data_IF_243316357777
#
_entry.id   IF_243316357777
#
_cell.length_a   1.000
_cell.length_b   1.000
_cell.length_c   1.000
_cell.angle_alpha   90.00
_cell.angle_beta   90.00
_cell.angle_gamma   90.00
#
_symmetry.space_group_name_H-M   'P 1'
#
loop_
_entity.id
_entity.type
_entity.pdbx_description
1 polymer ?
#
# COMPACT_ATOMS: atom_id res chain seq x y z
N UNK A 1 -50.56 34.76 -33.28
CA UNK A 1 -49.57 34.41 -32.55
C UNK A 1 -50.02 34.93 -31.03
N UNK A 2 -50.45 36.24 -30.98
CA UNK A 2 -50.93 37.35 -29.43
C UNK A 2 -51.63 36.36 -28.88
N UNK A 3 -52.26 36.14 -29.53
CA UNK A 3 -54.30 35.10 -29.34
C UNK A 3 -53.90 34.06 -27.96
N UNK A 4 -53.10 33.24 -28.63
CA UNK A 4 -52.52 31.80 -28.21
C UNK A 4 -51.76 32.26 -26.70
N UNK A 5 -50.93 33.24 -26.98
CA UNK A 5 -49.92 33.35 -25.70
C UNK A 5 -51.04 34.19 -24.60
N UNK A 6 -51.85 35.15 -25.00
CA UNK A 6 -52.75 35.56 -24.16
C UNK A 6 -53.78 34.59 -23.48
N UNK A 7 -54.45 33.32 -24.36
CA UNK A 7 -55.21 32.15 -23.51
C UNK A 7 -53.98 31.93 -22.55
N UNK A 8 -53.05 31.48 -23.00
CA UNK A 8 -51.66 30.72 -21.90
C UNK A 8 -51.98 31.54 -20.72
N UNK A 9 -51.65 32.67 -21.01
CA UNK A 9 -51.86 33.54 -19.47
C UNK A 9 -52.99 33.59 -19.25
N UNK A 10 -54.17 33.65 -19.76
CA UNK A 10 -55.72 34.22 -18.75
C UNK A 10 -56.17 32.67 -18.89
N UNK A 11 -56.13 31.75 -19.50
CA UNK A 11 -57.16 30.55 -19.78
C UNK A 11 -57.09 29.74 -18.09
N UNK A 12 -58.85 29.49 -17.47
CA UNK A 12 -58.63 28.71 -16.62
C UNK A 12 -57.87 27.35 -16.59
N UNK A 13 -58.26 26.64 -15.52
CA UNK A 13 -57.93 25.11 -15.95
C UNK A 13 -58.44 24.54 -15.95
N UNK A 14 -59.88 24.42 -16.51
CA UNK A 14 -61.25 23.54 -17.45
C UNK A 14 -60.82 24.52 -18.98
N UNK A 15 -60.60 25.52 -18.78
CA UNK A 15 -60.26 25.80 -20.61
C UNK A 15 -59.03 25.28 -21.16
N UNK A 16 -58.04 25.28 -20.57
CA UNK A 16 -57.37 24.72 -20.98
C UNK A 16 -56.64 23.26 -21.03
N UNK A 17 -57.89 22.16 -19.96
CA UNK A 17 -58.11 20.87 -20.08
C UNK A 17 -59.04 20.69 -21.73
N UNK A 18 -59.49 21.71 -22.35
CA UNK A 18 -60.21 21.25 -23.41
C UNK A 18 -59.53 20.77 -24.66
N UNK A 19 -58.40 21.46 -24.49
CA UNK A 19 -57.45 21.24 -25.49
C UNK A 19 -56.84 19.38 -25.57
N UNK A 20 -56.96 18.79 -26.96
CA UNK A 20 -56.44 17.53 -27.04
C UNK A 20 -55.29 17.19 -26.10
N UNK A 21 -55.04 16.71 -25.07
CA UNK A 21 -53.39 16.12 -24.52
C UNK A 21 -52.91 17.10 -23.45
N UNK A 22 -53.72 18.26 -23.08
CA UNK A 22 -53.37 18.73 -21.77
C UNK A 22 -54.22 18.23 -21.02
N UNK A 23 -53.77 17.23 -19.71
CA UNK A 23 -54.40 16.75 -18.32
C UNK A 23 -53.77 17.58 -16.89
N UNK A 24 -55.52 17.44 -16.61
CA UNK A 24 -54.77 18.02 -14.82
C UNK A 24 -53.46 18.59 -13.97
N UNK A 25 -52.67 17.86 -14.41
CA UNK A 25 -51.28 18.12 -13.91
C UNK A 25 -50.77 19.02 -14.86
N UNK A 26 -50.78 19.03 -15.94
CA UNK A 26 -50.59 19.82 -16.91
C UNK A 26 -50.62 21.39 -17.05
N UNK A 27 -52.23 21.07 -16.74
CA UNK A 27 -52.66 22.48 -16.75
C UNK A 27 -52.53 23.41 -15.57
N UNK A 28 -52.40 22.41 -14.46
CA UNK A 28 -52.11 23.20 -13.30
C UNK A 28 -50.22 23.47 -13.31
N UNK A 29 -49.26 23.07 -14.16
CA UNK A 29 -48.14 23.66 -13.81
C UNK A 29 -48.19 24.44 -15.25
N UNK A 30 -49.08 24.91 -15.78
CA UNK A 30 -49.14 25.63 -17.09
C UNK A 30 -49.79 27.03 -16.16
N UNK A 31 -50.50 26.97 -15.16
CA UNK A 31 -50.95 28.23 -14.37
C UNK A 31 -49.94 28.90 -13.33
N UNK A 32 -48.98 27.33 -12.68
CA UNK A 32 -47.87 27.91 -11.58
C UNK A 32 -46.99 28.63 -12.60
N UNK A 33 -46.59 28.47 -13.76
CA UNK A 33 -45.63 29.04 -14.25
C UNK A 33 -45.31 30.16 -15.62
N UNK A 34 -46.89 30.52 -15.34
CA UNK A 34 -47.24 32.22 -15.71
C UNK A 34 -46.36 33.38 -14.59
N UNK A 35 -46.44 34.83 -15.45
CA UNK A 35 -46.16 34.98 -17.02
C UNK A 35 -45.73 34.46 -17.73
N UNK A 36 -45.85 34.47 -19.05
CA UNK A 36 -45.09 33.66 -20.41
C UNK A 36 -44.82 34.99 -21.20
N UNK A 37 -43.70 35.51 -21.33
CA UNK A 37 -43.33 36.66 -22.64
C UNK A 37 -43.69 36.06 -24.36
N UNK A 38 -43.19 34.56 -24.56
CA UNK A 38 -43.53 34.25 -25.54
C UNK A 38 -43.80 33.06 -25.52
N UNK A 39 -44.43 32.42 -26.68
CA UNK A 39 -45.29 31.16 -26.72
C UNK A 39 -44.00 30.06 -26.52
N UNK A 40 -43.21 29.54 -26.97
CA UNK A 40 -41.47 28.84 -26.66
C UNK A 40 -41.55 28.84 -24.74
N UNK A 41 -41.89 29.75 -24.04
CA UNK A 41 -41.47 29.91 -23.05
C UNK A 41 -42.52 28.66 -22.36
N UNK A 42 -43.47 28.30 -23.21
CA UNK A 42 -44.26 27.40 -22.32
C UNK A 42 -43.64 25.96 -22.65
N UNK A 43 -42.63 25.74 -23.35
CA UNK A 43 -41.84 24.46 -23.24
C UNK A 43 -41.33 24.29 -22.17
N UNK A 44 -40.55 25.09 -21.37
CA UNK A 44 -40.10 24.91 -20.34
C UNK A 44 -40.91 24.56 -18.85
N UNK A 45 -42.27 24.58 -18.83
CA UNK A 45 -43.10 24.10 -17.94
C UNK A 45 -42.90 22.17 -18.14
N UNK A 46 -43.09 21.72 -17.05
CA UNK A 46 -42.75 20.40 -16.99
C UNK A 46 -43.64 19.41 -17.66
N UNK A 47 -44.06 18.61 -18.92
CA UNK A 47 -44.97 17.94 -19.38
C UNK A 47 -45.24 18.75 -20.76
N UNK A 48 -44.66 20.23 -21.00
CA UNK A 48 -44.98 20.42 -22.55
C UNK A 48 -44.13 20.84 -23.43
N UNK A 49 -44.31 19.32 -24.44
CA UNK A 49 -43.21 19.53 -25.33
C UNK A 49 -43.60 20.55 -26.71
N UNK A 50 -42.77 20.67 -27.71
CA UNK A 50 -42.39 21.16 -28.77
C UNK A 50 -43.80 20.70 -29.40
N UNK A 51 -43.93 19.22 -29.72
CA UNK A 51 -45.33 18.55 -30.46
C UNK A 51 -46.72 18.63 -29.81
N UNK A 52 -46.75 18.90 -29.08
CA UNK A 52 -47.79 19.40 -28.04
C UNK A 52 -48.41 20.36 -28.06
N UNK A 53 -47.33 21.48 -28.13
CA UNK A 53 -47.75 22.98 -28.18
C UNK A 53 -48.20 22.93 -29.71
N UNK A 54 -47.31 22.94 -30.83
CA UNK A 54 -48.07 22.23 -32.06
C UNK A 54 -49.31 22.16 -32.29
N UNK A 55 -49.70 21.09 -31.90
CA UNK A 55 -51.13 20.83 -31.28
C UNK A 55 -52.02 21.26 -31.06
N UNK A 56 -51.29 22.09 -29.89
CA UNK A 56 -52.68 22.86 -28.81
C UNK A 56 -52.93 24.33 -29.74
N UNK A 57 -51.78 24.68 -30.43
CA UNK A 57 -51.87 25.78 -31.26
C UNK A 57 -53.00 25.52 -32.58
N UNK A 58 -52.25 24.86 -32.98
CA UNK A 58 -53.74 24.25 -34.05
C UNK A 58 -55.18 24.26 -33.77
N UNK A 59 -55.58 23.51 -32.48
CA UNK A 59 -56.93 23.29 -32.54
C UNK A 59 -57.26 24.45 -32.24
N UNK A 60 -56.82 25.71 -30.87
CA UNK A 60 -56.88 26.54 -30.91
C UNK A 60 -57.45 27.50 -32.10
N UNK A 61 -56.37 27.79 -32.77
CA UNK A 61 -56.70 28.53 -34.40
C UNK A 61 -58.17 28.06 -35.34
N UNK A 62 -57.97 26.22 -34.90
CA UNK A 62 -59.21 25.86 -35.12
C UNK A 62 -60.83 26.41 -34.65
N UNK A 63 -60.78 26.10 -33.39
CA UNK A 63 -61.73 26.87 -32.27
C UNK A 63 -62.51 27.85 -32.60
N UNK A 64 -60.84 29.07 -32.78
CA UNK A 64 -61.27 30.03 -33.20
C UNK A 64 -62.20 30.85 -34.45
N UNK A 65 -61.96 30.13 -35.71
CA UNK A 65 -62.45 29.83 -36.65
C UNK A 65 -63.50 29.40 -37.00
N UNK A 66 -64.69 28.96 -36.10
CA UNK A 66 -65.48 28.16 -36.25
C UNK A 66 -66.34 29.25 -35.63
N UNK A 67 -67.43 29.95 -36.85
CA UNK A 67 -68.54 30.31 -36.01
C UNK A 67 -69.65 30.21 -36.83
N UNK A 68 -70.84 29.52 -35.85
CA UNK A 68 -71.83 29.07 -35.53
C UNK A 68 -72.03 28.20 -35.96
N UNK A 69 -72.83 26.72 -34.59
CA UNK A 69 -73.42 25.92 -34.34
C UNK A 69 -74.13 25.90 -33.42
N UNK A 70 -75.37 26.73 -33.29
CA UNK A 70 -76.78 26.46 -32.70
C UNK A 70 -77.67 25.81 -33.23
N UNK A 71 -77.99 24.58 -33.28
CA UNK A 71 -79.01 23.43 -33.94
C UNK A 71 -79.56 23.13 -32.75
N UNK A 72 -80.81 23.91 -32.23
CA UNK A 72 -81.74 23.30 -31.28
C UNK A 72 -83.13 22.64 -32.03
N UNK A 73 -82.96 21.32 -31.32
CA UNK A 73 -84.05 20.30 -31.31
C UNK A 73 -85.42 21.01 -31.81
N UNK A 74 -86.41 20.42 -32.41
CA UNK A 74 -87.97 19.88 -32.31
C UNK A 74 -88.45 18.84 -33.55
N UNK A 75 -88.44 17.57 -32.65
CA UNK A 75 -89.87 17.24 -32.64
C UNK A 75 -91.21 17.12 -33.56
N UNK A 76 -91.55 15.59 -33.18
CA UNK A 76 -92.67 15.00 -33.97
C UNK A 76 -93.76 15.68 -34.42
N UNK A 77 -94.05 15.26 -35.51
CA UNK A 77 -95.50 15.17 -35.80
C UNK A 77 -96.78 16.40 -36.46
N UNK A 78 -97.27 15.78 -37.80
CA UNK A 78 -98.41 16.09 -37.73
C UNK A 78 -98.78 15.50 -39.43
N UNK A 79 -99.70 14.48 -40.05
CA UNK A 79 -100.16 13.86 -41.19
C UNK A 79 -101.67 14.40 -40.96
N UNK A 80 -102.62 14.90 -41.87
CA UNK A 80 -102.76 13.75 -42.81
C UNK A 80 -103.39 13.94 -44.17
N UNK A 81 -103.70 12.63 -44.68
CA UNK A 81 -104.68 12.31 -45.79
C UNK A 81 -104.51 13.01 -47.72
N UNK A 82 -104.82 12.60 -48.50
CA UNK A 82 -105.51 11.81 -49.21
C UNK A 82 -105.34 11.24 -50.55
N UNK A 83 -104.83 9.96 -51.01
CA UNK A 83 -105.88 9.09 -51.78
C UNK A 83 -105.50 8.98 -53.08
N UNK A 84 -104.77 8.53 -54.04
CA UNK A 84 -105.80 7.46 -55.02
C UNK A 84 -105.08 6.04 -55.29
N UNK A 85 -105.91 5.06 -56.20
CA UNK A 85 -105.55 3.87 -55.92
C UNK A 85 -104.99 2.93 -57.39
N UNK A 86 -104.93 2.10 -57.17
CA UNK A 86 -103.85 0.57 -56.90
C UNK A 86 -103.53 0.43 -58.38
N UNK A 87 -102.07 0.24 -58.20
CA UNK A 87 -101.63 -1.01 -59.51
C UNK A 87 -100.95 -2.51 -58.73
N UNK A 88 -101.36 -3.01 -59.65
CA UNK A 88 -101.52 -4.81 -59.60
C UNK A 88 -100.48 -5.32 -59.10
N UNK A 89 -99.06 -4.82 -58.70
CA UNK A 89 -97.64 -5.36 -59.07
C UNK A 89 -97.13 -5.80 -57.66
N UNK A 90 -97.63 -5.46 -56.32
CA UNK A 90 -96.91 -5.71 -55.37
C UNK A 90 -96.86 -6.66 -54.60
N UNK A 91 -97.41 -8.23 -54.82
CA UNK A 91 -97.34 -9.11 -54.23
C UNK A 91 -96.07 -10.08 -54.32
N UNK A 92 -95.23 -9.55 -55.74
CA UNK A 92 -94.10 -10.60 -55.94
C UNK A 92 -92.70 -9.56 -55.64
N UNK A 93 -92.66 -8.50 -55.30
CA UNK A 93 -91.63 -7.20 -55.16
C UNK A 93 -91.73 -7.10 -53.22
N UNK A 94 -92.22 -7.23 -52.41
CA UNK A 94 -92.02 -7.40 -50.92
C UNK A 94 -91.11 -8.44 -50.73
N UNK A 95 -91.32 -9.82 -51.69
CA UNK A 95 -90.49 -10.68 -50.66
C UNK A 95 -89.02 -10.74 -51.33
N UNK A 96 -89.30 -10.24 -52.54
CA UNK A 96 -87.64 -9.96 -53.40
C UNK A 96 -86.87 -8.75 -52.89
N UNK A 97 -87.50 -7.95 -52.21
CA UNK A 97 -87.04 -6.82 -51.62
C UNK A 97 -86.47 -7.34 -50.28
N UNK A 98 -86.87 -7.88 -49.51
CA UNK A 98 -86.62 -8.66 -47.82
C UNK A 98 -85.42 -9.75 -48.30
N UNK A 99 -85.75 -10.44 -49.35
CA UNK A 99 -84.02 -11.88 -49.63
C UNK A 99 -82.77 -10.76 -50.30
N UNK A 100 -83.40 -9.67 -51.12
CA UNK A 100 -82.31 -8.53 -51.41
C UNK A 100 -81.59 -7.83 -49.99
N UNK A 101 -82.43 -7.39 -48.91
CA UNK A 101 -81.91 -6.60 -48.19
C UNK A 101 -81.50 -7.93 -47.10
N UNK A 102 -81.97 -9.36 -46.64
CA UNK A 102 -80.80 -10.11 -46.28
C UNK A 102 -79.97 -10.05 -46.65
N UNK A 103 -80.00 -10.56 -47.69
CA UNK A 103 -78.52 -11.10 -48.69
C UNK A 103 -77.43 -10.15 -48.74
N UNK A 104 -77.81 -8.68 -48.72
CA UNK A 104 -77.04 -7.31 -48.90
C UNK A 104 -76.47 -7.35 -46.86
N UNK A 105 -77.04 -7.73 -46.24
CA UNK A 105 -77.03 -7.69 -45.08
C UNK A 105 -75.77 -8.85 -44.68
N UNK A 106 -76.21 -9.88 -45.43
CA UNK A 106 -74.97 -11.69 -45.12
C UNK A 106 -73.53 -10.53 -45.84
N UNK A 107 -73.69 -10.21 -47.09
CA UNK A 107 -72.71 -10.49 -48.13
C UNK A 107 -71.69 -9.02 -46.96
N UNK A 108 -72.48 -8.29 -46.31
CA UNK A 108 -71.98 -7.16 -44.82
C UNK A 108 -70.79 -7.64 -43.99
N UNK A 109 -71.55 -8.70 -43.51
CA UNK A 109 -71.42 -9.54 -42.83
C UNK A 109 -70.06 -10.37 -42.86
N UNK A 110 -70.24 -11.01 -44.45
CA UNK A 110 -68.92 -11.68 -45.13
C UNK A 110 -67.67 -10.77 -45.22
N UNK A 111 -68.37 -9.63 -45.60
CA UNK A 111 -67.03 -8.66 -46.30
C UNK A 111 -66.01 -7.81 -44.22
N UNK A 112 -67.08 -7.68 -43.16
CA UNK A 112 -66.82 -7.68 -42.00
C UNK A 112 -66.16 -8.83 -41.63
N UNK A 113 -66.19 -10.19 -41.97
CA UNK A 113 -65.18 -11.08 -41.69
C UNK A 113 -64.16 -11.18 -42.22
N UNK A 114 -64.13 -10.77 -43.31
CA UNK A 114 -63.33 -10.72 -44.92
C UNK A 114 -61.90 -9.54 -44.13
N UNK A 115 -62.65 -8.45 -43.77
CA UNK A 115 -61.60 -7.40 -43.25
C UNK A 115 -61.61 -7.34 -41.55
N UNK A 116 -62.17 -8.17 -40.92
CA UNK A 116 -61.38 -8.82 -39.48
C UNK A 116 -60.02 -9.86 -39.52
N UNK A 117 -60.31 -10.65 -41.10
CA UNK A 117 -59.46 -11.71 -41.22
C UNK A 117 -58.14 -10.99 -41.60
N UNK A 118 -58.34 -10.20 -42.91
CA UNK A 118 -56.96 -9.36 -42.90
C UNK A 118 -56.52 -8.60 -42.30
N UNK A 119 -57.03 -8.02 -41.17
CA UNK A 119 -56.46 -7.20 -39.95
C UNK A 119 -55.65 -8.26 -39.17
N UNK A 120 -56.45 -8.97 -38.96
CA UNK A 120 -56.04 -10.66 -38.11
C UNK A 120 -54.50 -10.79 -38.87
N UNK A 121 -54.54 -11.48 -40.27
CA UNK A 121 -53.62 -11.61 -41.13
C UNK A 121 -52.57 -11.06 -41.08
N UNK A 122 -52.87 -10.07 -41.32
CA UNK A 122 -51.58 -8.47 -41.82
C UNK A 122 -51.46 -8.08 -40.20
N UNK A 123 -52.29 -7.91 -39.60
CA UNK A 123 -51.72 -6.89 -38.08
C UNK A 123 -51.15 -7.87 -36.98
N UNK A 124 -51.64 -9.07 -36.84
CA UNK A 124 -50.47 -9.93 -36.15
C UNK A 124 -48.93 -10.24 -36.83
N UNK A 125 -48.77 -9.89 -37.98
CA UNK A 125 -47.43 -9.81 -37.96
C UNK A 125 -46.46 -8.61 -38.17
N UNK A 126 -47.12 -7.52 -38.37
CA UNK A 126 -46.73 -5.93 -38.45
C UNK A 126 -46.51 -5.75 -36.79
N UNK A 127 -47.25 -6.46 -35.82
CA UNK A 127 -47.12 -6.70 -34.36
C UNK A 127 -45.84 -7.13 -34.28
N UNK A 128 -45.84 -8.23 -34.06
CA UNK A 128 -44.90 -9.05 -34.06
C UNK A 128 -43.19 -8.85 -34.75
N UNK A 129 -43.06 -8.28 -36.04
CA UNK A 129 -41.81 -7.52 -36.55
C UNK A 129 -41.58 -5.98 -35.79
N UNK A 130 -42.73 -5.32 -35.62
CA UNK A 130 -42.43 -3.84 -35.07
C UNK A 130 -42.20 -3.78 -33.56
N UNK A 131 -42.95 -4.26 -33.16
CA UNK A 131 -42.66 -4.38 -31.11
C UNK A 131 -42.09 -5.50 -30.77
N UNK A 132 -42.12 -6.77 -30.33
CA UNK A 132 -41.89 -7.69 -30.41
C UNK A 132 -40.86 -8.18 -30.62
N UNK A 133 -40.29 -8.22 -31.71
CA UNK A 133 -38.44 -8.73 -32.21
C UNK A 133 -37.74 -7.40 -31.68
N UNK A 134 -38.08 -5.83 -31.59
CA UNK A 134 -36.69 -5.06 -30.83
C UNK A 134 -36.93 -5.45 -29.41
N UNK A 135 -37.98 -5.81 -28.60
CA UNK A 135 -38.14 -6.14 -27.42
C UNK A 135 -37.56 -7.28 -27.08
N UNK A 136 -37.71 -8.36 -27.57
CA UNK A 136 -36.64 -9.88 -27.19
C UNK A 136 -34.80 -9.32 -27.75
N UNK A 137 -34.65 -8.42 -29.04
CA UNK A 137 -32.94 -8.27 -28.88
C UNK A 137 -32.66 -7.26 -27.91
N UNK A 138 -33.82 -6.22 -27.54
CA UNK A 138 -33.21 -5.62 -26.37
C UNK A 138 -33.25 -6.40 -24.89
N UNK A 139 -33.93 -7.29 -24.72
CA UNK A 139 -34.24 -8.64 -23.29
C UNK A 139 -32.89 -9.46 -23.24
N UNK A 140 -32.29 -9.81 -24.48
CA UNK A 140 -31.01 -10.64 -24.98
C UNK A 140 -29.65 -9.97 -24.57
N UNK A 141 -30.07 -8.50 -25.27
CA UNK A 141 -28.69 -7.19 -24.61
C UNK A 141 -28.75 -6.98 -23.33
N UNK A 142 -29.83 -7.13 -22.39
CA UNK A 142 -29.73 -7.11 -21.05
C UNK A 142 -29.44 -8.45 -20.37
N UNK A 143 -29.57 -9.47 -20.11
CA UNK A 143 -28.92 -10.64 -20.27
C UNK A 143 -27.19 -11.08 -20.60
N UNK A 144 -27.16 -10.21 -21.45
CA UNK A 144 -25.26 -10.20 -21.99
C UNK A 144 -25.35 -8.78 -21.13
N UNK A 145 -25.48 -8.10 -20.78
CA UNK A 145 -24.75 -6.87 -20.15
C UNK A 145 -25.09 -6.88 -18.62
N UNK A 146 -25.99 -8.19 -17.93
CA UNK A 146 -26.00 -8.93 -16.92
C UNK A 146 -25.31 -9.77 -16.39
N UNK A 147 -24.81 -10.72 -17.92
CA UNK A 147 -23.42 -11.42 -17.38
C UNK A 147 -22.15 -10.67 -17.55
N UNK A 148 -22.08 -9.63 -18.39
CA UNK A 148 -20.91 -9.12 -18.41
C UNK A 148 -20.52 -8.43 -17.35
N UNK A 149 -21.81 -7.71 -16.30
CA UNK A 149 -21.77 -7.25 -14.87
C UNK A 149 -20.89 -8.69 -14.22
N UNK A 150 -21.38 -9.28 -14.32
CA UNK A 150 -21.42 -10.37 -13.16
C UNK A 150 -19.90 -10.76 -13.30
N UNK A 151 -19.59 -11.03 -14.30
CA UNK A 151 -18.08 -11.23 -14.56
C UNK A 151 -16.83 -10.10 -14.37
N UNK A 152 -17.64 -8.99 -14.79
CA UNK A 152 -17.06 -7.46 -14.28
C UNK A 152 -16.64 -7.67 -12.29
N UNK A 153 -17.99 -7.80 -12.11
CA UNK A 153 -17.85 -8.00 -10.46
C UNK A 153 -16.75 -8.94 -9.64
N UNK A 154 -17.29 -10.28 -10.37
CA UNK A 154 -15.61 -11.87 -10.22
C UNK A 154 -14.72 -11.26 -10.61
N UNK A 155 -13.85 -10.16 -11.70
CA UNK A 155 -12.97 -9.51 -12.16
C UNK A 155 -12.27 -8.62 -10.90
N UNK A 156 -13.11 -7.83 -10.36
CA UNK A 156 -13.09 -7.01 -9.07
C UNK A 156 -12.79 -7.74 -8.31
N UNK A 157 -13.48 -8.47 -7.51
CA UNK A 157 -13.37 -9.30 -6.42
C UNK A 157 -11.91 -10.57 -6.71
N UNK A 158 -11.30 -10.80 -7.80
CA UNK A 158 -10.35 -11.58 -8.16
C UNK A 158 -9.12 -10.48 -7.92
N UNK A 159 -9.22 -9.30 -8.56
CA UNK A 159 -8.47 -8.40 -8.29
C UNK A 159 -7.96 -7.84 -6.55
N UNK A 160 -9.23 -7.73 -6.48
CA UNK A 160 -9.05 -7.37 -4.73
C UNK A 160 -8.54 -8.27 -4.10
N UNK A 161 -8.26 -9.63 -4.09
CA UNK A 161 -7.90 -11.02 -3.28
C UNK A 161 -6.31 -11.08 -3.99
N UNK A 162 -5.80 -10.58 -5.16
CA UNK A 162 -4.80 -10.24 -5.68
C UNK A 162 -4.17 -9.28 -4.79
N UNK A 163 -4.62 -8.24 -4.67
CA UNK A 163 -3.99 -7.01 -4.14
C UNK A 163 -3.94 -7.41 -2.22
N UNK A 164 -4.81 -8.05 -2.11
CA UNK A 164 -4.38 -8.85 -0.46
C UNK A 164 -3.69 -9.34 -0.36
N UNK A 165 -3.11 -10.22 -1.22
CA UNK A 165 -1.94 -11.12 -1.05
C UNK A 165 -0.51 -10.16 -1.36
N UNK A 166 -1.25 -9.10 -2.36
CA UNK A 166 0.46 -8.63 -2.40
C UNK A 166 0.79 -7.98 -0.98
N UNK A 167 -0.17 -7.19 -0.33
CA UNK A 167 0.08 -6.12 0.64
C UNK A 167 0.61 -7.45 1.40
N UNK A 168 0.09 -8.41 1.97
CA UNK A 168 0.64 -9.47 3.39
C UNK A 168 2.04 -9.93 2.56
N UNK A 169 2.05 -10.00 1.29
CA UNK A 169 3.68 -10.30 0.99
C UNK A 169 4.37 -9.21 0.85
N UNK A 170 4.03 -7.69 1.08
CA UNK A 170 4.89 -6.64 1.22
C UNK A 170 5.26 -6.90 2.86
N UNK A 171 4.09 -6.90 3.62
CA UNK A 171 3.86 -6.65 5.51
C UNK A 171 5.23 -8.33 5.48
N UNK A 172 5.62 -9.23 4.63
CA UNK A 172 6.35 -10.04 5.09
C UNK A 172 7.76 -9.64 4.68
N UNK A 173 8.04 -9.04 3.32
CA UNK A 173 8.55 -8.64 3.15
C UNK A 173 9.89 -7.37 3.88
N UNK A 174 8.69 -6.29 4.23
CA UNK A 174 9.37 -5.26 5.46
C UNK A 174 9.63 -6.38 6.15
N UNK A 175 8.61 -6.81 6.98
CA UNK A 175 9.45 -7.58 8.35
C UNK A 175 10.99 -8.65 8.18
N UNK A 176 11.15 -8.87 6.73
CA UNK A 176 12.36 -9.89 6.10
C UNK A 176 13.22 -8.91 6.46
N UNK A 177 13.27 -7.57 5.75
CA UNK A 177 14.40 -6.12 5.77
C UNK A 177 14.89 -5.45 7.13
N UNK A 178 13.66 -5.60 8.21
CA UNK A 178 14.26 -5.05 9.77
C UNK A 178 14.44 -6.05 9.93
N UNK A 179 14.12 -7.81 9.53
CA UNK A 179 15.13 -8.24 10.26
C UNK A 179 16.52 -8.58 9.84
N UNK A 180 16.78 -8.35 8.43
CA UNK A 180 18.19 -8.11 7.59
C UNK A 180 18.96 -6.93 8.12
N UNK A 181 18.24 -6.07 8.03
CA UNK A 181 19.01 -4.47 8.84
C UNK A 181 19.63 -4.86 10.25
N UNK A 182 19.11 -5.77 11.08
CA UNK A 182 19.07 -5.88 12.73
C UNK A 182 20.24 -7.10 12.55
N UNK A 183 20.03 -7.83 12.34
CA UNK A 183 20.97 -8.80 11.65
C UNK A 183 22.80 -7.60 11.46
N UNK A 184 22.50 -7.16 10.55
CA UNK A 184 23.71 -6.40 9.87
C UNK A 184 23.83 -5.58 10.70
N UNK A 185 23.41 -5.01 11.82
CA UNK A 185 23.73 -4.11 12.35
C UNK A 185 24.44 -4.60 13.75
N UNK A 186 23.73 -6.26 14.34
CA UNK A 186 24.45 -7.11 15.15
C UNK A 186 25.79 -7.66 14.86
N UNK A 187 25.95 -7.75 13.54
CA UNK A 187 27.31 -7.76 12.65
C UNK A 187 28.77 -7.13 13.04
N UNK A 188 28.03 -5.85 12.10
CA UNK A 188 29.20 -4.83 12.49
C UNK A 188 29.51 -4.66 13.98
N UNK A 189 28.29 -4.52 14.83
CA UNK A 189 29.12 -4.59 16.57
C UNK A 189 29.73 -5.08 17.02
N UNK A 190 29.34 -6.47 16.26
CA UNK A 190 30.27 -7.61 16.45
C UNK A 190 31.96 -7.58 16.29
N UNK A 191 31.70 -6.92 14.84
CA UNK A 191 32.79 -7.18 14.27
C UNK A 191 33.78 -6.07 14.68
N UNK A 192 33.30 -4.60 15.15
CA UNK A 192 33.74 -3.51 15.43
C UNK A 192 34.02 -4.07 17.13
N UNK A 193 34.08 -4.72 17.92
CA UNK A 193 34.20 -4.79 19.43
C UNK A 193 35.28 -6.07 19.14
N UNK A 194 35.03 -7.16 18.31
CA UNK A 194 36.02 -8.21 18.18
C UNK A 194 37.62 -7.61 17.77
N UNK A 195 37.14 -6.93 16.70
CA UNK A 195 38.34 -6.17 16.18
C UNK A 195 39.05 -5.24 16.95
N UNK A 196 38.36 -4.08 17.62
CA UNK A 196 38.56 -3.34 18.92
C UNK A 196 39.67 -3.99 19.92
N UNK A 197 39.07 -5.40 20.68
CA UNK A 197 39.38 -6.36 21.72
C UNK A 197 41.04 -6.55 20.86
N UNK A 198 40.90 -7.46 20.11
CA UNK A 198 42.05 -8.37 19.46
C UNK A 198 42.61 -6.76 18.82
N UNK A 199 42.65 -5.71 18.60
CA UNK A 199 43.58 -4.61 18.57
C UNK A 199 44.30 -4.46 19.85
N UNK A 200 43.34 -4.24 21.33
CA UNK A 200 43.89 -4.25 22.37
C UNK A 200 45.29 -5.30 22.52
N UNK A 201 44.38 -6.25 22.57
CA UNK A 201 45.18 -7.57 23.03
C UNK A 201 46.82 -7.45 22.55
N UNK A 202 47.05 -7.29 20.75
CA UNK A 202 47.77 -7.44 20.03
C UNK A 202 48.94 -6.45 20.73
N UNK A 203 48.34 -5.36 20.27
CA UNK A 203 49.41 -4.22 21.20
C UNK A 203 50.05 -4.30 22.51
N UNK A 204 48.83 -4.95 23.18
CA UNK A 204 49.80 -5.64 24.61
C UNK A 204 50.86 -7.12 24.64
N UNK A 205 50.75 -7.72 23.76
CA UNK A 205 51.29 -8.60 23.45
C UNK A 205 52.99 -8.52 22.48
N UNK A 206 52.13 -7.18 21.21
CA UNK A 206 54.15 -6.87 20.99
C UNK A 206 54.93 -5.67 22.00
N UNK A 207 53.77 -5.23 23.01
CA UNK A 207 54.39 -4.29 23.74
C UNK A 207 55.51 -5.04 25.00
N UNK A 208 54.86 -6.32 25.31
CA UNK A 208 55.60 -7.27 26.17
C UNK A 208 56.65 -7.97 25.45
N UNK A 209 56.72 -8.02 24.68
CA UNK A 209 57.35 -8.66 23.75
C UNK A 209 58.89 -8.13 23.08
N UNK A 210 58.59 -6.59 22.77
CA UNK A 210 59.28 -5.11 22.51
C UNK A 210 60.24 -5.68 23.57
N UNK A 211 59.60 -5.07 25.36
CA UNK A 211 60.39 -5.15 26.30
C UNK A 211 61.24 -6.13 26.85
N UNK A 212 60.49 -7.49 26.43
CA UNK A 212 61.38 -8.07 26.61
C UNK A 212 62.82 -8.37 26.03
N UNK A 213 62.77 -8.04 24.66
CA UNK A 213 63.73 -8.18 23.66
C UNK A 213 64.58 -7.17 24.25
N UNK A 214 64.34 -5.88 24.84
CA UNK A 214 65.14 -4.23 24.71
C UNK A 214 65.86 -5.23 26.22
N UNK A 215 65.18 -5.53 27.37
CA UNK A 215 65.73 -5.98 28.55
C UNK A 215 66.93 -7.34 28.42
N UNK A 216 66.37 -8.27 27.09
CA UNK A 216 67.57 -9.36 26.84
C UNK A 216 68.90 -8.64 26.69
N UNK A 217 68.32 -7.54 24.93
CA UNK A 217 69.78 -6.50 24.73
C UNK A 217 70.20 -5.38 25.90
N UNK A 218 69.81 -5.10 26.88
CA UNK A 218 70.52 -4.50 27.96
C UNK A 218 71.17 -5.46 28.74
N UNK A 219 70.95 -6.22 29.17
CA UNK A 219 71.37 -7.55 29.77
C UNK A 219 73.16 -7.54 29.12
N UNK A 220 72.62 -8.51 28.06
CA UNK A 220 73.70 -8.31 26.89
C UNK A 220 74.98 -6.91 26.93
N UNK A 221 74.20 -6.04 26.94
CA UNK A 221 75.27 -5.03 26.77
C UNK A 221 75.84 -4.25 28.33
N UNK A 222 75.08 -4.93 29.49
CA UNK A 222 76.21 -4.81 30.77
C UNK A 222 77.05 -5.74 30.35
N UNK A 223 76.92 -6.73 30.21
CA UNK A 223 78.10 -7.84 30.09
C UNK A 223 79.19 -7.55 29.17
N UNK A 224 78.89 -6.81 28.39
CA UNK A 224 79.58 -5.94 27.04
C UNK A 224 80.34 -4.87 27.94
N UNK A 225 80.00 -4.13 29.10
CA UNK A 225 80.52 -3.18 29.65
C UNK A 225 79.85 -1.96 28.80
N UNK A 226 79.18 -1.70 27.96
CA UNK A 226 78.64 -0.75 27.41
C UNK A 226 77.29 -0.17 27.97
N UNK A 227 77.31 0.89 28.95
CA UNK A 227 76.90 0.67 30.12
C UNK A 227 75.49 1.97 29.42
N UNK A 228 75.81 2.69 28.43
CA UNK A 228 75.33 4.17 27.79
C UNK A 228 73.93 3.03 27.29
N UNK A 229 73.95 2.47 26.53
CA UNK A 229 73.36 1.00 25.80
C UNK A 229 72.23 0.75 26.69
N UNK A 230 72.99 0.11 27.64
CA UNK A 230 72.09 -1.01 28.39
C UNK A 230 71.07 0.45 29.06
N UNK A 231 71.23 1.21 29.27
CA UNK A 231 70.39 2.69 30.21
C UNK A 231 69.15 3.08 29.19
N UNK A 232 70.27 3.22 27.80
CA UNK A 232 68.88 3.65 27.02
C UNK A 232 68.02 2.19 26.50
N UNK A 233 68.10 1.08 26.58
CA UNK A 233 67.25 0.15 26.21
C UNK A 233 66.28 -0.22 27.42
N UNK A 234 66.78 0.10 28.74
CA UNK A 234 66.32 -0.16 30.07
C UNK A 234 65.19 0.79 30.17
N UNK A 235 65.30 2.21 30.01
CA UNK A 235 64.48 3.42 29.87
C UNK A 235 63.26 3.14 29.07
N UNK A 236 63.53 2.35 27.40
CA UNK A 236 63.19 2.13 26.75
C UNK A 236 61.96 1.14 27.05
N UNK A 237 62.24 0.29 27.46
CA UNK A 237 61.86 -1.29 28.12
C UNK A 237 60.92 -0.48 29.49
N UNK A 238 61.30 0.34 29.93
CA UNK A 238 60.71 0.67 31.53
C UNK A 238 59.43 1.49 30.50
N UNK A 239 59.58 2.43 29.57
CA UNK A 239 58.50 3.58 29.15
C UNK A 239 57.63 2.94 28.54
N UNK A 240 57.51 1.75 27.77
CA UNK A 240 56.96 0.54 27.38
C UNK A 240 56.16 -0.23 28.49
N UNK A 241 56.43 -0.59 29.34
CA UNK A 241 56.08 -1.02 30.35
C UNK A 241 54.94 -0.44 31.33
N UNK A 242 55.44 1.00 31.13
CA UNK A 242 54.57 2.33 31.66
C UNK A 242 53.09 2.16 31.58
N UNK A 243 53.17 2.53 29.99
CA UNK A 243 52.15 2.58 29.06
C UNK A 243 51.26 0.97 29.21
N UNK A 244 51.89 0.33 28.88
CA UNK A 244 51.14 -1.20 29.38
C UNK A 244 50.75 -1.16 30.57
N UNK A 245 51.42 -0.49 31.83
CA UNK A 245 50.49 -0.62 33.39
C UNK A 245 49.70 0.32 33.38
N UNK A 246 49.58 1.47 32.67
CA UNK A 246 48.53 2.37 32.77
C UNK A 246 46.87 2.09 32.10
N UNK A 247 47.55 0.98 30.93
CA UNK A 247 46.36 0.71 30.19
C UNK A 247 45.72 -0.95 30.85
N UNK A 248 46.30 -1.71 31.83
CA UNK A 248 46.36 -3.12 32.04
C UNK A 248 45.97 -2.89 34.03
N UNK A 249 46.71 -2.24 34.60
CA UNK A 249 46.83 -1.94 35.78
C UNK A 249 47.03 -3.31 36.53
N UNK A 250 48.21 -3.99 35.95
CA UNK A 250 48.53 -5.19 36.37
C UNK A 250 49.93 -4.85 37.60
N UNK A 251 49.55 -5.52 38.79
CA UNK A 251 50.83 -5.59 39.41
C UNK A 251 51.88 -6.00 39.47
N UNK A 252 52.27 -6.90 38.43
CA UNK A 252 53.48 -7.76 37.84
C UNK A 252 53.94 -6.28 37.26
N UNK A 253 53.52 -5.76 36.35
CA UNK A 253 54.18 -4.41 35.71
C UNK A 253 54.69 -3.71 36.68
N UNK A 254 53.42 -3.35 37.57
CA UNK A 254 54.02 -2.16 38.77
C UNK A 254 55.51 -2.38 39.11
N UNK A 255 55.58 -3.86 39.60
CA UNK A 255 57.21 -4.02 40.61
C UNK A 255 58.16 -4.41 39.54
N UNK A 256 58.03 -4.65 37.92
CA UNK A 256 58.75 -4.79 37.24
C UNK A 256 59.31 -3.23 36.86
N UNK A 257 58.41 -2.91 36.55
CA UNK A 257 58.61 -1.38 36.51
C UNK A 257 59.60 -0.34 37.79
N UNK A 258 59.71 -0.97 38.53
CA UNK A 258 60.04 -0.13 40.08
C UNK A 258 61.40 -1.27 40.38
N UNK A 259 61.51 -2.05 39.74
CA UNK A 259 62.77 -2.85 39.18
C UNK A 259 64.27 -2.11 38.59
N UNK A 260 63.55 -2.25 37.35
CA UNK A 260 63.89 -1.18 36.18
C UNK A 260 64.23 0.37 36.56
N UNK A 261 63.60 0.99 37.42
CA UNK A 261 63.87 2.17 38.03
C UNK A 261 65.39 2.38 38.82
N UNK A 262 65.11 1.15 39.64
CA UNK A 262 66.40 0.94 40.47
C UNK A 262 67.18 0.55 39.66
N UNK A 263 67.39 -0.37 38.58
CA UNK A 263 68.24 -0.68 37.67
C UNK A 263 69.06 0.52 36.94
N UNK A 264 68.01 1.58 36.46
CA UNK A 264 68.52 2.72 36.11
C UNK A 264 69.49 4.05 37.03
N UNK A 265 68.64 4.25 38.24
CA UNK A 265 69.41 4.75 39.27
C UNK A 265 71.07 4.20 39.84
N UNK A 266 71.19 2.66 39.71
CA UNK A 266 72.39 2.37 39.20
C UNK A 266 73.65 2.48 38.13
N UNK A 267 73.01 2.46 36.87
CA UNK A 267 73.81 2.92 35.90
C UNK A 267 74.09 4.15 35.77
N UNK A 268 75.82 4.27 35.62
CA UNK A 268 76.69 3.69 35.46
C UNK A 268 77.85 3.27 36.49
N UNK A 269 77.27 3.74 37.39
CA UNK A 269 78.42 3.71 38.48
C UNK A 269 78.17 2.39 39.12
N UNK A 270 76.90 1.43 39.37
CA UNK A 270 77.02 0.60 40.08
C UNK A 270 76.43 -0.49 39.27
N UNK A 271 77.11 -0.95 37.97
CA UNK A 271 77.02 -2.08 37.04
C UNK A 271 76.19 -3.63 37.46
N UNK A 272 77.05 -4.24 38.19
CA UNK A 272 76.67 -5.60 38.66
C UNK A 272 75.06 -5.56 39.63
N UNK A 273 75.20 -4.41 40.73
CA UNK A 273 73.73 -3.92 41.18
C UNK A 273 72.56 -4.13 40.22
N UNK A 274 72.25 -3.31 39.32
CA UNK A 274 71.88 -2.54 38.32
C UNK A 274 71.43 -3.75 37.15
N UNK A 275 72.70 -5.06 36.75
CA UNK A 275 72.37 -6.36 36.36
C UNK A 275 71.30 -7.26 36.99
N UNK A 276 71.58 -7.11 38.66
CA UNK A 276 70.62 -8.15 39.16
C UNK A 276 69.43 -7.68 39.71
N UNK A 277 68.28 -6.45 39.68
CA UNK A 277 67.81 -5.64 39.57
C UNK A 277 67.01 -6.12 37.84
N UNK A 278 67.43 -6.14 37.47
CA UNK A 278 67.41 -6.35 35.75
C UNK A 278 66.75 -7.50 35.28
N UNK A 279 67.85 -8.32 36.27
CA UNK A 279 67.54 -10.02 36.25
C UNK A 279 66.22 -10.25 36.95
N UNK A 280 65.69 -9.66 37.91
CA UNK A 280 64.21 -9.59 38.77
C UNK A 280 63.38 -9.03 37.93
N UNK A 281 63.98 -8.27 37.44
CA UNK A 281 62.65 -7.52 36.36
C UNK A 281 62.28 -8.41 35.22
N UNK A 282 63.37 -9.04 34.51
CA UNK A 282 62.88 -9.85 33.22
C UNK A 282 62.32 -11.11 33.53
N UNK A 283 62.64 -11.67 35.18
CA UNK A 283 62.01 -12.87 35.42
C UNK A 283 60.64 -12.58 35.61
N UNK A 284 60.39 -11.59 36.70
CA UNK A 284 59.00 -11.14 36.87
C UNK A 284 57.98 -11.14 35.89
N UNK A 285 58.31 -10.33 34.79
CA UNK A 285 57.64 -10.74 32.90
C UNK A 285 57.69 -11.98 32.44
N UNK A 286 58.47 -12.94 32.73
CA UNK A 286 58.36 -13.97 31.80
C UNK A 286 57.58 -15.00 32.64
N UNK A 287 58.25 -14.98 34.22
CA UNK A 287 57.10 -16.08 35.14
C UNK A 287 55.53 -15.56 35.16
N UNK A 288 55.71 -14.33 35.33
CA UNK A 288 53.69 -13.95 35.48
C UNK A 288 53.54 -13.96 36.79
N UNK A 289 54.98 -13.90 37.62
CA UNK A 289 54.88 -14.40 39.19
C UNK A 289 55.58 -13.30 39.96
N UNK A 290 54.96 -12.59 40.73
CA UNK A 290 56.08 -11.50 41.95
C UNK A 290 57.18 -12.43 42.61
N UNK A 291 57.94 -11.97 42.71
CA UNK A 291 59.02 -12.65 43.50
C UNK A 291 58.41 -13.05 44.79
N UNK A 292 57.89 -13.88 45.20
CA UNK A 292 58.01 -14.14 46.74
C UNK A 292 59.18 -13.75 47.41
N UNK A 293 58.73 -12.82 48.20
CA UNK A 293 60.30 -12.21 49.54
C UNK A 293 61.68 -13.11 48.93
N UNK A 294 62.13 -12.01 49.13
CA UNK A 294 64.09 -13.12 48.97
C UNK A 294 63.99 -14.25 49.04
N UNK A 295 63.97 -15.31 48.67
CA UNK A 295 64.52 -17.04 48.87
C UNK A 295 65.50 -16.25 49.94
N UNK A 296 65.57 -16.85 50.82
CA UNK A 296 66.46 -16.71 52.28
C UNK A 296 67.43 -17.51 50.95
N UNK A 297 68.55 -16.81 50.27
CA UNK A 297 70.06 -17.80 50.08
C UNK A 297 70.39 -18.25 51.41
N UNK A 298 69.85 -19.21 51.63
CA UNK A 298 70.38 -20.02 52.64
C UNK A 298 72.03 -20.29 52.27
N UNK A 299 72.86 -18.96 53.31
CA UNK A 299 74.15 -19.18 53.62
C UNK A 299 74.78 -20.48 53.52
N UNK A 300 75.16 -20.79 52.40
CA UNK A 300 76.16 -22.23 52.41
C UNK A 300 76.81 -22.13 53.48
N UNK A 301 76.16 -22.53 54.81
CA UNK A 301 77.16 -22.92 56.20
C UNK A 301 78.65 -22.93 55.45
N UNK A 302 79.84 -22.16 55.85
CA UNK A 302 81.34 -22.58 55.28
C UNK A 302 81.52 -23.73 55.88
N UNK A 303 81.61 -24.79 54.64
CA UNK A 303 82.74 -26.22 54.97
C UNK A 303 83.53 -25.94 55.91
N UNK A 304 83.59 -26.39 57.44
CA UNK A 304 84.22 -26.54 58.39
C UNK A 304 85.96 -26.79 57.95
N UNK A 305 86.40 -26.31 57.71
CA UNK A 305 88.09 -26.05 57.08
C UNK A 305 88.94 -27.32 57.52
N UNK A 306 89.57 -27.83 56.76
CA UNK A 306 90.44 -29.16 56.82
C UNK A 306 91.33 -28.95 57.63
N UNK A 307 91.32 -29.75 58.34
CA UNK A 307 92.53 -30.05 59.87
C UNK A 307 93.78 -30.44 58.77
N UNK A 308 94.54 -29.21 59.00
CA UNK A 308 95.74 -29.38 58.43
C UNK A 308 96.52 -30.52 59.49
N UNK A 309 96.42 -31.66 58.43
CA UNK A 309 97.52 -33.19 58.35
C UNK A 309 99.12 -32.48 58.58
N UNK A 310 99.59 -32.28 59.26
CA UNK A 310 100.97 -32.16 59.44
C UNK A 310 101.64 -33.62 58.92
N UNK A 311 102.87 -32.79 57.93
CA UNK A 311 103.28 -34.25 57.92
C UNK A 311 104.41 -34.71 58.60
N UNK A 312 105.02 -35.83 59.33
CA UNK A 312 105.76 -35.65 60.39
C UNK A 312 107.09 -35.59 59.98
N UNK A 313 107.52 -34.10 60.81
CA UNK A 313 108.77 -33.90 60.82
C UNK A 313 109.92 -35.00 61.01
N UNK A 314 111.11 -34.57 59.81
CA UNK A 314 112.22 -35.94 60.03
C UNK A 314 112.92 -35.41 60.96
N UNK A 315 113.10 -36.73 62.17
CA UNK A 315 114.08 -36.63 63.16
C UNK A 315 115.43 -36.20 62.49
N UNK A 316 116.60 -35.47 63.10
CA UNK A 316 118.08 -35.47 62.80
C UNK A 316 118.69 -36.71 63.10
N UNK A 317 119.20 -37.46 62.35
CA UNK A 317 119.97 -38.42 63.28
C UNK A 317 121.52 -38.02 63.07
N UNK A 318 121.52 -37.62 64.05
CA UNK A 318 123.32 -37.51 64.66
C UNK A 318 124.31 -39.12 63.88
N UNK A 319 125.17 -38.71 63.00
CA UNK A 319 125.80 -40.01 63.45
C UNK A 319 127.47 -39.86 62.98
N UNK A 320 128.29 -40.36 64.21
CA UNK A 320 129.19 -40.02 64.90
C UNK A 320 130.26 -39.41 63.78
#
# INVERSE_FOLDING_TARGET
>A
MSDFLNFLNTASLDELRQIPGINRSLAANIIAARPFDFVEDAMKVKGMGKNLLGRAQSYFEKAMNDPQNRAVVTVEDSVPLQDDRPSFGTRLSEIFSNFLRALLRLAIILAVIGIVGAALYYGLPFINEKFMAPVEQNTAQIDEMEEQITALQQQVDDLGSRVDVLERSIDTHTESIDRLEAIQEAIEDKLQQNNSEMLVQLKHEVMMTRALDMLGRARLYLAQSNFGSARDDVRSARDLLAELEAETGDPILEEAIARLDLALGNLPQFPVVAAGDLEIAWQLLVSGEAPGAPAVISTFDPTPAPTPTFPPTPVPTLTP
#
